data_IF_896386096134
#
_entry.id   IF_896386096134
#
_cell.length_a   1.000
_cell.length_b   1.000
_cell.length_c   1.000
_cell.angle_alpha   90.00
_cell.angle_beta   90.00
_cell.angle_gamma   90.00
#
_symmetry.space_group_name_H-M   'P 1'
#
loop_
_entity.id
_entity.type
_entity.pdbx_description
1 polymer ?
#
# COMPACT_ATOMS: atom_id res chain seq x y z
N UNK A 1 -5.36 -8.54 -21.55
CA UNK A 1 -4.36 -9.59 -21.30
C UNK A 1 -3.56 -9.19 -20.75
N UNK A 2 -3.03 -9.32 -19.54
CA UNK A 2 -1.64 -9.55 -18.61
C UNK A 2 -1.31 -9.40 -17.22
N UNK A 3 -2.54 -9.21 -16.61
CA UNK A 3 -2.64 -9.12 -14.94
C UNK A 3 -2.32 -10.63 -14.35
N UNK A 4 -2.55 -11.17 -15.15
CA UNK A 4 -2.44 -13.06 -14.74
C UNK A 4 -0.50 -13.18 -14.57
N UNK A 5 -0.15 -13.01 -15.34
CA UNK A 5 1.46 -13.27 -15.65
C UNK A 5 2.47 -12.12 -14.11
N UNK A 6 2.05 -11.12 -13.97
CA UNK A 6 2.42 -10.44 -13.03
C UNK A 6 2.47 -11.17 -11.48
N UNK A 7 0.91 -11.40 -11.46
CA UNK A 7 0.78 -11.62 -10.33
C UNK A 7 1.36 -13.32 -9.95
N UNK A 8 1.64 -14.07 -10.97
CA UNK A 8 2.23 -15.29 -10.66
C UNK A 8 3.55 -15.38 -10.21
N UNK A 9 4.37 -14.28 -11.18
CA UNK A 9 5.67 -13.97 -11.49
C UNK A 9 5.71 -13.02 -9.63
N UNK A 10 5.11 -12.39 -9.14
CA UNK A 10 5.52 -12.20 -8.00
C UNK A 10 5.32 -13.07 -6.58
N UNK A 11 4.63 -13.71 -6.82
CA UNK A 11 4.91 -14.91 -6.13
C UNK A 11 5.67 -16.09 -6.16
N UNK A 12 6.03 -16.57 -7.22
CA UNK A 12 7.42 -16.86 -7.40
C UNK A 12 8.60 -16.38 -7.36
N UNK A 13 8.45 -15.11 -7.31
CA UNK A 13 9.90 -14.31 -6.85
C UNK A 13 9.99 -14.20 -5.38
N UNK A 14 8.69 -14.27 -4.30
CA UNK A 14 8.66 -14.27 -3.12
C UNK A 14 9.54 -15.39 -3.04
N UNK A 15 8.58 -16.66 -3.41
CA UNK A 15 8.86 -18.48 -3.40
C UNK A 15 10.89 -18.16 -3.07
N UNK A 16 11.40 -17.68 -4.25
CA UNK A 16 13.17 -17.41 -5.16
C UNK A 16 13.69 -16.76 -3.61
N UNK A 17 13.01 -15.44 -2.90
CA UNK A 17 13.25 -15.10 -2.07
C UNK A 17 13.57 -15.68 -0.17
N UNK A 18 12.35 -16.63 -0.27
CA UNK A 18 12.41 -17.52 0.70
C UNK A 18 13.70 -18.04 0.92
N UNK A 19 13.72 -19.02 -0.34
CA UNK A 19 14.77 -20.02 -0.31
C UNK A 19 16.31 -19.45 -0.07
N UNK A 20 16.21 -18.01 -0.63
CA UNK A 20 17.48 -17.59 -0.51
C UNK A 20 18.00 -16.80 0.89
N UNK A 21 16.80 -16.71 1.70
CA UNK A 21 16.93 -16.02 2.91
C UNK A 21 17.00 -17.42 3.69
N UNK A 22 16.45 -18.21 3.19
CA UNK A 22 16.84 -19.92 4.25
C UNK A 22 18.26 -20.22 3.97
N UNK A 23 18.78 -20.18 2.70
CA UNK A 23 20.05 -20.91 2.55
C UNK A 23 21.16 -19.47 3.17
N UNK A 24 20.63 -18.39 3.25
CA UNK A 24 21.86 -17.08 3.96
C UNK A 24 21.71 -16.88 5.14
N UNK A 25 20.63 -18.23 6.24
CA UNK A 25 20.77 -18.24 7.40
C UNK A 25 19.85 -16.77 8.17
N UNK A 26 18.93 -16.36 6.96
CA UNK A 26 18.05 -15.02 7.19
C UNK A 26 16.40 -15.77 7.79
N UNK A 27 16.53 -16.28 8.47
CA UNK A 27 15.50 -17.24 8.99
C UNK A 27 14.02 -16.17 8.80
N UNK A 28 14.13 -15.37 9.65
CA UNK A 28 13.03 -14.45 9.72
C UNK A 28 12.32 -14.26 8.40
N UNK A 29 13.21 -13.72 7.79
CA UNK A 29 12.57 -13.02 6.44
C UNK A 29 12.30 -14.37 5.64
N UNK A 30 12.87 -15.65 6.31
CA UNK A 30 12.66 -16.66 4.98
C UNK A 30 11.62 -16.91 5.34
N UNK A 31 10.77 -16.54 6.79
CA UNK A 31 9.60 -17.65 7.44
C UNK A 31 8.76 -16.57 6.45
N UNK A 32 9.05 -15.32 6.74
CA UNK A 32 8.20 -14.19 6.16
C UNK A 32 7.67 -14.42 4.69
N UNK A 33 8.57 -14.43 4.06
CA UNK A 33 8.48 -14.48 2.53
C UNK A 33 8.00 -16.05 1.82
N UNK A 34 8.22 -17.43 2.74
CA UNK A 34 7.26 -18.31 2.91
C UNK A 34 5.77 -18.44 2.91
N UNK A 35 5.20 -17.30 4.05
CA UNK A 35 4.31 -17.24 4.24
C UNK A 35 3.46 -16.75 3.05
N UNK A 36 4.33 -15.49 2.62
CA UNK A 36 3.71 -14.71 1.88
C UNK A 36 3.64 -15.29 0.36
N UNK A 37 4.81 -15.76 0.10
CA UNK A 37 4.46 -16.85 -1.21
C UNK A 37 3.05 -17.68 -1.40
N UNK A 38 3.17 -18.74 -0.03
CA UNK A 38 1.97 -19.33 -0.14
C UNK A 38 0.47 -19.16 -0.20
N UNK A 39 0.20 -18.04 0.70
CA UNK A 39 -0.62 -17.11 0.35
C UNK A 39 -1.33 -16.92 -0.58
N UNK A 40 -0.30 -15.93 -1.54
CA UNK A 40 -0.41 -15.61 -2.79
C UNK A 40 -0.66 -16.90 -3.47
N UNK A 41 0.40 -17.75 -3.86
CA UNK A 41 -0.22 -18.85 -4.65
C UNK A 41 -1.65 -19.65 -4.58
N UNK A 42 -1.85 -19.67 -2.85
CA UNK A 42 -3.40 -20.31 -2.65
C UNK A 42 -4.46 -19.38 -2.90
N UNK A 43 -4.20 -18.09 -3.12
CA UNK A 43 -5.64 -16.95 -3.48
C UNK A 43 -4.98 -17.18 -5.13
N UNK A 44 -4.42 -17.41 -6.00
CA UNK A 44 -4.56 -17.10 -7.08
C UNK A 44 -4.94 -18.73 -8.00
N UNK A 45 -4.55 -19.72 -7.07
CA UNK A 45 -5.27 -21.19 -7.38
C UNK A 45 -7.02 -21.28 -6.82
N UNK A 46 -7.21 -20.26 -6.19
CA UNK A 46 -8.20 -20.68 -5.63
C UNK A 46 -9.26 -19.49 -6.33
N UNK A 47 -8.31 -18.35 -7.18
CA UNK A 47 -9.39 -17.43 -8.04
C UNK A 47 -9.09 -18.25 -9.79
N UNK A 48 -8.90 -19.60 -9.60
CA UNK A 48 -8.50 -20.17 -11.29
C UNK A 48 -7.81 -19.47 -12.00
N UNK A 49 -7.01 -18.60 -11.64
CA UNK A 49 -5.75 -17.96 -12.00
C UNK A 49 -4.46 -18.81 -11.69
N UNK A 50 -3.85 -19.73 -11.07
CA UNK A 50 -3.29 -20.68 -11.43
C UNK A 50 -3.57 -22.22 -11.08
N UNK A 51 -2.83 -22.89 -12.11
CA UNK A 51 -3.24 -24.37 -12.17
C UNK A 51 -2.85 -25.35 -10.43
N UNK A 52 -4.44 -26.02 -10.14
CA UNK A 52 -4.44 -26.63 -8.80
C UNK A 52 -3.08 -26.86 -8.41
N UNK A 53 -2.12 -27.89 -9.50
CA UNK A 53 -1.17 -28.14 -9.05
C UNK A 53 -0.01 -27.57 -7.99
N UNK A 54 -0.06 -26.26 -7.79
CA UNK A 54 0.80 -25.51 -7.47
C UNK A 54 0.52 -25.47 -5.90
N UNK A 55 -1.07 -25.62 -5.23
CA UNK A 55 -1.57 -26.11 -4.28
C UNK A 55 -0.28 -27.31 -3.24
N UNK A 56 -0.02 -27.83 -4.06
CA UNK A 56 1.20 -28.68 -3.34
C UNK A 56 3.01 -27.86 -2.98
N UNK A 57 2.80 -26.68 -3.71
CA UNK A 57 4.12 -26.40 -3.41
C UNK A 57 4.13 -25.40 -1.94
N UNK A 58 2.75 -24.53 -2.62
CA UNK A 58 2.58 -23.75 -1.06
C UNK A 58 2.46 -24.40 -0.05
N UNK A 59 2.19 -26.10 -0.15
CA UNK A 59 1.56 -26.75 1.08
C UNK A 59 3.60 -26.63 1.64
N UNK A 60 4.05 -27.47 0.70
CA UNK A 60 5.66 -27.59 0.77
C UNK A 60 6.25 -25.94 1.59
N UNK A 61 5.83 -24.69 1.04
CA UNK A 61 6.32 -23.95 1.65
C UNK A 61 5.67 -23.33 2.84
N UNK A 62 4.33 -23.74 3.52
CA UNK A 62 4.26 -23.31 4.64
C UNK A 62 4.85 -24.31 5.67
N UNK A 63 4.70 -25.92 4.96
CA UNK A 63 5.76 -26.96 5.91
C UNK A 63 7.24 -26.37 6.49
N UNK A 64 7.79 -25.60 5.82
CA UNK A 64 8.88 -24.85 5.62
C UNK A 64 9.10 -24.05 6.62
N UNK A 65 7.87 -22.88 6.25
CA UNK A 65 7.99 -21.54 7.39
C UNK A 65 7.62 -22.05 8.69
N UNK A 66 6.82 -23.26 9.03
CA UNK A 66 6.68 -23.43 10.55
C UNK A 66 7.51 -23.94 11.08
N UNK A 67 8.20 -25.37 10.01
CA UNK A 67 9.71 -26.21 10.76
C UNK A 67 10.68 -25.01 11.19
N UNK A 68 10.98 -23.95 10.30
CA UNK A 68 12.34 -22.74 10.54
C UNK A 68 11.29 -22.39 11.83
N UNK A 69 9.92 -21.71 12.18
CA UNK A 69 9.09 -20.90 12.98
C UNK A 69 9.51 -22.11 14.35
N UNK A 70 8.92 -23.12 14.27
CA UNK A 70 9.93 -24.01 15.40
C UNK A 70 10.75 -23.63 16.43
N UNK A 71 11.76 -24.03 15.20
CA UNK A 71 13.04 -23.61 16.00
C UNK A 71 14.11 -22.50 15.46
N UNK A 72 13.45 -21.50 15.57
CA UNK A 72 14.00 -20.36 15.30
C UNK A 72 14.73 -19.60 16.16
N UNK A 73 14.26 -19.90 17.96
CA UNK A 73 15.35 -19.52 18.72
C UNK A 73 16.87 -19.80 18.74
N UNK A 74 16.74 -21.48 18.11
CA UNK A 74 17.96 -21.92 18.32
C UNK A 74 18.69 -21.80 16.86
N UNK A 75 18.32 -21.41 16.03
CA UNK A 75 18.56 -21.12 14.62
C UNK A 75 19.42 -19.60 14.50
N UNK A 76 18.64 -18.95 15.34
CA UNK A 76 18.98 -17.19 15.70
C UNK A 76 20.48 -17.33 16.34
N UNK A 77 20.33 -18.02 17.18
CA UNK A 77 22.01 -18.29 17.98
C UNK A 77 23.07 -18.86 17.10
N UNK A 78 22.84 -19.58 16.31
CA UNK A 78 23.55 -19.98 14.98
C UNK A 78 24.17 -19.35 14.42
N UNK A 79 23.04 -18.22 13.97
CA UNK A 79 23.12 -17.68 12.73
C UNK A 79 24.01 -15.99 13.36
N UNK A 80 23.99 -15.90 14.91
CA UNK A 80 24.99 -14.79 15.87
C UNK A 80 26.42 -15.43 15.70
N UNK A 81 26.39 -16.64 15.28
CA UNK A 81 27.92 -17.30 16.09
C UNK A 81 28.71 -17.23 14.27
N UNK A 82 27.82 -16.93 13.46
CA UNK A 82 28.08 -16.89 12.07
C UNK A 82 28.48 -15.31 11.03
N UNK A 83 27.64 -14.59 11.75
CA UNK A 83 27.43 -13.35 11.37
C UNK A 83 28.26 -12.52 12.19
N UNK A 84 28.81 -11.17 11.32
CA UNK A 84 29.04 -9.99 11.97
C UNK A 84 27.64 -8.91 12.75
N UNK A 85 27.79 -8.44 13.78
CA UNK A 85 27.19 -7.65 14.56
C UNK A 85 26.58 -6.50 13.21
N UNK A 86 27.54 -6.07 12.46
CA UNK A 86 27.10 -5.31 11.30
C UNK A 86 26.35 -5.89 10.15
N UNK A 87 26.65 -6.68 9.98
CA UNK A 87 25.60 -7.65 8.84
C UNK A 87 24.10 -8.20 9.64
N UNK A 88 24.18 -8.52 10.84
CA UNK A 88 22.90 -8.56 11.14
C UNK A 88 22.35 -7.70 11.29
N UNK A 89 22.90 -6.23 11.69
CA UNK A 89 22.20 -4.79 11.59
C UNK A 89 22.12 -4.28 10.36
N UNK A 90 22.56 -4.84 8.89
CA UNK A 90 22.05 -4.34 8.10
C UNK A 90 20.79 -5.90 7.60
N UNK A 91 21.00 -6.61 7.21
CA UNK A 91 20.16 -7.63 7.48
C UNK A 91 18.41 -7.31 8.01
N UNK A 92 18.81 -6.55 9.10
CA UNK A 92 17.46 -5.76 10.05
C UNK A 92 16.57 -4.80 9.31
N UNK A 93 17.57 -4.02 8.43
CA UNK A 93 16.98 -2.45 7.93
C UNK A 93 16.41 -3.22 6.72
N UNK A 94 16.90 -4.22 6.13
CA UNK A 94 16.37 -4.86 4.77
C UNK A 94 15.36 -5.53 4.91
N UNK A 95 15.26 -6.13 5.92
CA UNK A 95 13.98 -6.86 6.16
C UNK A 95 12.96 -5.88 6.90
N UNK A 96 12.83 -4.99 7.42
CA UNK A 96 11.96 -3.82 7.77
C UNK A 96 11.83 -3.28 6.58
N UNK A 97 12.18 -2.90 5.44
CA UNK A 97 12.03 -2.76 4.20
C UNK A 97 11.05 -3.38 3.12
N UNK A 98 11.46 -4.72 3.40
CA UNK A 98 10.68 -6.06 2.74
C UNK A 98 9.24 -6.25 3.10
N UNK A 99 9.09 -5.77 4.32
CA UNK A 99 7.94 -5.71 5.17
C UNK A 99 6.68 -4.83 4.32
N UNK A 100 7.81 -3.36 4.60
CA UNK A 100 6.96 -2.25 4.22
C UNK A 100 6.58 -2.35 2.80
N UNK A 101 7.63 -2.88 1.79
CA UNK A 101 7.07 -2.97 0.42
C UNK A 101 6.10 -4.37 -0.21
N UNK A 102 6.19 -5.08 0.62
CA UNK A 102 4.99 -6.20 0.87
C UNK A 102 3.61 -5.35 0.97
N UNK A 103 3.38 -4.70 2.24
CA UNK A 103 2.43 -4.13 2.79
C UNK A 103 1.68 -2.97 1.57
N UNK A 104 3.00 -2.05 1.25
CA UNK A 104 2.58 -1.30 -0.05
C UNK A 104 2.18 -1.95 -1.34
N UNK A 105 2.63 -2.84 -1.72
CA UNK A 105 1.64 -3.60 -2.60
C UNK A 105 0.55 -3.98 -2.68
N UNK A 106 0.61 -4.53 -1.36
CA UNK A 106 -1.06 -4.73 -0.78
C UNK A 106 -2.31 -3.71 -1.02
N UNK A 107 -1.49 -2.65 -0.77
CA UNK A 107 -2.28 -1.19 -0.42
C UNK A 107 -2.19 -1.29 0.91
N UNK A 108 -1.83 -1.76 2.12
CA UNK A 108 -1.71 -1.42 3.41
C UNK A 108 -0.99 -0.49 4.13
N UNK A 109 -0.92 0.89 2.86
CA UNK A 109 -0.29 2.04 3.03
C UNK A 109 -0.06 2.56 4.49
N UNK A 110 -0.85 2.37 5.26
CA UNK A 110 -0.84 2.90 6.88
C UNK A 110 0.56 1.98 7.41
N UNK A 111 -0.22 0.71 7.75
CA UNK A 111 1.14 -0.76 7.93
C UNK A 111 2.85 -0.68 7.15
N UNK A 112 2.18 0.15 5.96
CA UNK A 112 3.67 0.35 5.00
C UNK A 112 4.52 1.26 5.74
N UNK A 113 3.78 2.56 6.01
CA UNK A 113 4.68 3.70 6.79
C UNK A 113 4.83 3.54 8.15
N UNK A 114 4.53 2.44 8.48
CA UNK A 114 5.09 2.20 10.36
C UNK A 114 6.14 1.06 9.97
N UNK A 115 6.27 0.15 8.89
CA UNK A 115 7.07 -0.55 8.33
C UNK A 115 8.55 -0.09 7.95
N UNK A 116 8.37 0.99 6.89
CA UNK A 116 9.35 2.03 6.62
C UNK A 116 9.55 2.86 7.91
N UNK A 117 8.74 3.38 8.44
CA UNK A 117 9.44 4.54 9.46
C UNK A 117 10.34 3.08 10.58
N UNK A 118 10.03 1.89 10.95
CA UNK A 118 10.86 1.54 11.60
C UNK A 118 12.40 0.97 10.87
N UNK A 119 12.46 0.75 9.55
CA UNK A 119 13.38 0.96 8.71
C UNK A 119 14.56 1.93 8.78
N UNK A 120 13.89 2.82 8.72
CA UNK A 120 14.64 4.34 9.08
C UNK A 120 15.60 4.56 10.13
N UNK A 121 14.91 3.88 11.33
CA UNK A 121 14.76 4.05 12.76
C UNK A 121 16.07 3.00 12.49
N UNK A 122 15.95 1.76 12.34
CA UNK A 122 17.13 0.86 12.25
C UNK A 122 18.53 1.27 11.59
N UNK A 123 18.27 2.17 10.60
CA UNK A 123 19.04 2.63 9.76
C UNK A 123 20.05 4.09 10.48
N UNK A 124 19.33 4.52 11.35
CA UNK A 124 19.67 5.65 12.13
C UNK A 124 20.82 5.32 13.61
N UNK A 125 20.30 4.50 14.19
CA UNK A 125 20.92 3.22 15.30
C UNK A 125 22.31 2.96 14.51
N UNK A 126 21.72 2.23 13.21
CA UNK A 126 23.04 1.43 13.03
C UNK A 126 24.08 2.19 12.84
N UNK A 127 23.75 3.84 12.25
CA UNK A 127 24.76 4.27 11.56
C UNK A 127 25.25 5.57 12.73
N UNK A 128 25.05 5.40 13.94
CA UNK A 128 25.11 5.77 15.04
C UNK A 128 26.86 5.12 15.65
N UNK A 129 26.62 3.70 15.14
CA UNK A 129 27.90 2.87 16.01
C UNK A 129 29.01 2.44 14.52
N UNK A 130 28.31 2.46 13.62
CA UNK A 130 29.28 1.85 12.46
C UNK A 130 30.22 2.83 11.88
N UNK A 131 31.50 1.91 12.16
CA UNK A 131 33.00 2.30 11.92
C UNK A 131 33.24 2.59 10.52
N UNK A 132 32.37 1.36 9.99
CA UNK A 132 32.49 0.88 8.36
C UNK A 132 31.80 1.77 7.32
N UNK A 133 32.64 2.71 6.46
CA UNK A 133 32.17 3.72 5.79
C UNK A 133 30.82 3.35 4.75
N UNK A 134 31.40 2.34 3.80
CA UNK A 134 30.59 1.46 2.91
C UNK A 134 28.93 0.89 3.96
N UNK A 135 29.04 0.26 4.99
CA UNK A 135 27.93 -0.03 5.61
C UNK A 135 26.99 1.10 5.82
N UNK A 136 27.41 2.15 6.65
CA UNK A 136 27.03 3.70 6.84
C UNK A 136 26.16 4.40 5.35
N UNK A 137 27.24 3.94 3.89
CA UNK A 137 26.51 4.49 2.79
C UNK A 137 25.11 3.61 2.33
N UNK A 138 25.65 2.70 2.56
CA UNK A 138 24.31 1.62 2.69
C UNK A 138 23.25 1.68 3.48
N UNK A 139 22.96 1.95 4.70
CA UNK A 139 22.39 2.43 5.12
C UNK A 139 21.95 3.66 4.74
N UNK A 140 22.54 4.76 4.75
CA UNK A 140 22.00 6.18 4.22
C UNK A 140 20.83 6.07 3.17
N UNK A 141 20.91 4.70 2.16
CA UNK A 141 20.55 5.02 0.76
C UNK A 141 19.23 4.59 1.18
N UNK A 142 18.92 3.50 2.03
CA UNK A 142 17.89 2.46 2.75
C UNK A 142 16.93 3.50 3.36
N UNK A 143 17.78 4.33 4.26
CA UNK A 143 16.78 5.55 4.97
C UNK A 143 16.33 6.35 4.47
N UNK A 144 17.25 7.08 3.01
CA UNK A 144 16.61 8.02 1.80
C UNK A 144 15.18 7.34 1.28
N UNK A 145 15.61 6.16 1.10
CA UNK A 145 14.62 5.59 0.37
C UNK A 145 13.39 5.08 0.69
N UNK A 146 13.33 4.88 1.74
CA UNK A 146 12.51 4.85 3.19
C UNK A 146 11.55 5.57 3.47
N UNK A 147 12.32 6.85 3.46
CA UNK A 147 11.66 8.30 4.15
C UNK A 147 10.94 8.67 2.81
N UNK A 148 11.79 8.55 1.57
CA UNK A 148 10.48 9.43 0.16
C UNK A 148 9.54 8.60 -0.19
N UNK A 149 9.39 7.35 0.61
CA UNK A 149 8.51 6.18 0.17
C UNK A 149 7.19 7.01 1.05
N UNK A 150 7.49 6.74 2.41
CA UNK A 150 6.48 7.42 3.68
C UNK A 150 5.97 8.83 3.35
N UNK A 151 7.21 9.84 2.68
CA UNK A 151 6.38 11.00 2.19
C UNK A 151 5.38 11.01 1.45
N UNK A 152 5.72 10.33 0.41
CA UNK A 152 4.87 9.65 -0.70
C UNK A 152 3.62 9.13 -0.47
N UNK A 153 3.92 8.00 0.79
CA UNK A 153 2.39 7.40 0.95
C UNK A 153 1.37 8.33 1.79
N UNK A 154 2.03 9.27 2.68
CA UNK A 154 1.22 9.92 3.41
C UNK A 154 0.41 11.14 2.56
N UNK A 155 1.15 11.28 1.50
CA UNK A 155 0.29 12.24 0.44
C UNK A 155 -0.78 11.57 0.00
N UNK A 156 -0.58 10.40 -0.06
CA UNK A 156 -1.58 9.22 -1.08
C UNK A 156 -2.92 8.90 0.06
N UNK A 157 -2.62 8.96 1.17
CA UNK A 157 -3.18 8.60 2.59
C UNK A 157 -4.22 10.10 2.37
N UNK A 158 -3.66 11.38 2.32
CA UNK A 158 -4.21 12.32 2.68
C UNK A 158 -5.17 12.84 1.70
N UNK A 159 -4.80 12.58 0.37
CA UNK A 159 -5.29 12.93 -0.68
C UNK A 159 -6.98 11.75 -0.62
N UNK A 160 -6.53 10.23 -0.42
CA UNK A 160 -7.71 9.66 -0.20
C UNK A 160 -8.87 9.86 0.47
N UNK A 161 -8.30 10.76 2.05
CA UNK A 161 -9.09 11.38 3.20
C UNK A 161 -9.94 12.27 2.85
N UNK A 162 -9.61 13.09 2.16
CA UNK A 162 -9.67 14.43 1.28
C UNK A 162 -11.00 14.26 0.11
N UNK A 163 -10.46 13.04 -1.07
CA UNK A 163 -11.71 12.53 -1.64
C UNK A 163 -13.51 11.91 -0.99
N UNK A 164 -12.79 10.87 0.19
CA UNK A 164 -13.98 10.19 0.98
C UNK A 164 -14.79 11.64 2.13
N UNK A 165 -14.33 12.48 2.13
CA UNK A 165 -14.98 13.62 2.76
C UNK A 165 -15.73 14.27 1.29
N UNK A 166 -15.27 14.96 0.19
CA UNK A 166 -15.74 15.21 -0.78
C UNK A 166 -17.18 14.37 -1.55
N UNK A 167 -16.68 13.13 -1.43
CA UNK A 167 -18.11 12.00 -1.85
C UNK A 167 -19.09 12.12 -1.31
N UNK A 168 -19.01 12.49 -0.18
CA UNK A 168 -20.13 12.79 0.92
C UNK A 168 -20.78 13.86 1.23
N UNK A 169 -20.52 14.83 0.37
CA UNK A 169 -20.93 15.82 0.46
C UNK A 169 -22.50 15.97 -0.08
N UNK A 170 -23.60 16.66 0.20
CA UNK A 170 -24.59 17.34 -0.36
C UNK A 170 -24.37 18.13 -1.74
N UNK A 171 -24.79 17.97 -2.80
CA UNK A 171 -24.96 18.88 -3.49
C UNK A 171 -25.53 20.06 -3.50
N UNK A 172 -24.93 20.99 -3.79
CA UNK A 172 -24.68 22.46 -3.81
C UNK A 172 -26.25 22.56 -3.75
N UNK A 173 -26.77 23.32 -3.51
CA UNK A 173 -28.63 23.68 -4.02
C UNK A 173 -28.17 25.20 -4.88
N UNK A 174 -28.55 25.03 -6.38
CA UNK A 174 -28.56 26.01 -6.85
C UNK A 174 -29.16 26.92 -6.76
N UNK A 175 -28.48 28.19 -6.08
CA UNK A 175 -29.07 29.40 -5.72
C UNK A 175 -29.70 29.77 -6.71
N UNK A 176 -31.10 30.44 -6.40
CA UNK A 176 -31.61 30.61 -7.34
C UNK A 176 -31.52 32.59 -7.80
N UNK A 177 -30.48 33.16 -7.11
CA UNK A 177 -29.60 34.68 -7.59
C UNK A 177 -28.76 34.19 -8.59
N UNK A 178 -28.87 32.70 -9.01
CA UNK A 178 -27.68 32.69 -10.44
C UNK A 178 -28.84 32.87 -11.75
N UNK A 179 -29.69 32.79 -11.10
CA UNK A 179 -30.52 32.85 -12.33
C UNK A 179 -31.47 34.87 -12.33
N UNK A 180 -31.22 35.42 -11.57
CA UNK A 180 -31.24 36.93 -11.83
C UNK A 180 -30.79 37.32 -12.67
N UNK A 181 -31.06 37.51 -14.03
CA UNK A 181 -30.88 38.66 -14.84
C UNK A 181 -31.28 39.31 -14.73
N UNK A 182 -29.88 40.66 -14.76
CA UNK A 182 -30.57 41.61 -14.34
C UNK A 182 -31.01 42.36 -15.60
N UNK A 183 -31.15 41.84 -16.79
CA UNK A 183 -31.23 42.87 -17.75
C UNK A 183 -32.84 42.48 -18.35
N UNK A 184 -33.93 42.72 -17.07
CA UNK A 184 -35.03 43.21 -17.67
C UNK A 184 -34.98 44.61 -17.90
N UNK A 185 -35.80 45.32 -19.27
CA UNK A 185 -36.47 46.05 -19.64
C UNK A 185 -37.33 47.03 -19.35
N UNK A 186 -37.71 47.65 -18.40
CA UNK A 186 -38.40 48.40 -18.14
C UNK A 186 -40.42 47.67 -18.55
N UNK A 187 -41.12 47.28 -18.30
CA UNK A 187 -42.54 47.22 -18.89
C UNK A 187 -42.73 48.19 -19.19
N UNK A 188 -43.16 48.30 -20.86
CA UNK A 188 -43.67 49.65 -21.23
C UNK A 188 -45.35 49.46 -21.11
N UNK A 189 -45.79 50.29 -20.32
CA UNK A 189 -47.14 50.62 -19.64
C UNK A 189 -47.98 51.30 -21.19
N UNK A 190 -48.40 50.59 -21.73
CA UNK A 190 -50.03 51.30 -22.72
C UNK A 190 -51.44 50.75 -22.52
N UNK A 191 -52.11 51.08 -21.70
CA UNK A 191 -53.55 50.44 -21.72
C UNK A 191 -54.17 50.95 -22.41
N UNK A 192 -55.19 50.40 -23.56
CA UNK A 192 -55.95 51.14 -24.16
C UNK A 192 -56.91 50.28 -24.17
N UNK A 193 -58.53 50.56 -23.32
CA UNK A 193 -59.83 49.87 -23.28
C UNK A 193 -60.39 49.43 -24.62
N UNK A 194 -60.96 48.18 -24.36
CA UNK A 194 -61.99 48.19 -25.70
C UNK A 194 -63.34 47.50 -24.78
N UNK A 195 -64.75 47.96 -25.79
CA UNK A 195 -66.04 47.58 -24.56
C UNK A 195 -66.40 46.65 -24.36
N UNK A 196 -67.25 46.28 -23.62
CA UNK A 196 -67.90 44.89 -23.21
C UNK A 196 -69.37 45.25 -23.99
N UNK A 197 -70.24 44.17 -24.61
CA UNK A 197 -71.34 43.87 -24.92
C UNK A 197 -72.47 43.74 -24.01
N UNK A 198 -73.92 44.33 -23.62
CA UNK A 198 -74.80 44.28 -23.01
C UNK A 198 -75.48 42.66 -23.23
N UNK A 199 -75.66 42.14 -22.45
CA UNK A 199 -77.14 41.19 -22.65
C UNK A 199 -78.54 41.81 -21.97
N UNK A 200 -79.38 41.57 -22.40
CA UNK A 200 -81.04 42.10 -21.87
C UNK A 200 -81.67 41.26 -20.77
N UNK A 201 -82.39 41.60 -19.64
CA UNK A 201 -83.24 40.81 -19.04
C UNK A 201 -84.78 41.84 -19.29
N UNK A 202 -85.45 40.53 -20.01
CA UNK A 202 -87.15 40.76 -19.51
C UNK A 202 -87.93 41.45 -18.65
#
# INVERSE_FOLDING_TARGET
MSDYGHATSSAMQLAQRAIAFDQAQRYEEAIYCYGEAADRILALVQSGKASPAFKKSALEYVERAEFLKRDLPRLLEIAKTTKSPSRILLEKAEFAVLKAQLLDEAGHCSLAIDWYSEAIQVCIQASEHCAEGDLRLKLRKIANSALERVEHLKKVEEQKRVEALTENLPDVPVDEISRLNLAADPPSEYSTPSPSPITPRK
#
